data_IF_829364159687
#
_entry.id   IF_829364159687
#
_cell.length_a   1.000
_cell.length_b   1.000
_cell.length_c   1.000
_cell.angle_alpha   90.00
_cell.angle_beta   90.00
_cell.angle_gamma   90.00
#
_symmetry.space_group_name_H-M   'P 1'
#
loop_
_entity.id
_entity.type
_entity.pdbx_description
1 polymer ?
#
# COMPACT_ATOMS: atom_id res chain seq x y z
N UNK A 1 1.18 80.37 43.96
CA UNK A 1 1.77 81.39 43.82
C UNK A 1 2.70 81.75 42.80
N UNK A 2 2.39 82.99 41.78
CA UNK A 2 4.00 83.32 41.45
C UNK A 2 4.97 83.39 41.72
N UNK A 3 6.30 82.64 41.31
CA UNK A 3 6.99 82.15 42.03
C UNK A 3 8.17 84.05 42.02
N UNK A 4 9.00 84.11 42.84
CA UNK A 4 9.32 85.65 43.22
C UNK A 4 11.05 85.43 43.18
N UNK A 5 11.68 86.18 41.91
CA UNK A 5 13.27 86.67 41.87
C UNK A 5 13.65 87.77 42.69
N UNK A 6 14.28 87.89 43.26
CA UNK A 6 14.95 88.76 44.12
C UNK A 6 16.40 89.63 43.26
N UNK A 7 17.33 88.68 42.60
CA UNK A 7 18.04 89.47 41.71
C UNK A 7 17.32 90.44 40.56
N UNK A 8 17.52 91.46 41.05
CA UNK A 8 17.23 92.54 39.55
C UNK A 8 18.24 93.31 39.02
N UNK A 9 18.23 93.63 37.81
CA UNK A 9 18.63 94.28 36.96
C UNK A 9 18.76 95.45 36.96
N UNK A 10 20.12 96.30 37.57
CA UNK A 10 20.31 97.58 37.76
C UNK A 10 19.86 98.20 37.03
N UNK A 11 19.54 100.07 37.09
CA UNK A 11 20.22 100.81 35.73
C UNK A 11 19.62 100.24 34.66
N UNK A 12 18.44 99.80 34.07
CA UNK A 12 18.26 98.95 32.88
C UNK A 12 17.13 100.37 32.50
N UNK A 13 16.95 101.11 32.59
CA UNK A 13 15.95 102.50 32.04
C UNK A 13 16.70 102.70 30.45
N UNK A 14 15.61 103.10 29.71
CA UNK A 14 16.52 104.27 28.99
C UNK A 14 17.41 105.11 28.59
N UNK A 15 16.79 106.13 29.76
CA UNK A 15 17.52 107.10 30.38
C UNK A 15 18.67 106.49 31.39
N UNK A 16 19.50 105.58 31.55
CA UNK A 16 20.10 105.05 32.91
C UNK A 16 21.08 105.70 33.11
N UNK A 17 21.82 106.53 33.98
CA UNK A 17 22.40 106.78 34.38
C UNK A 17 23.61 106.32 34.19
N UNK A 18 24.29 105.68 33.01
CA UNK A 18 25.64 104.62 32.24
C UNK A 18 26.74 105.22 31.13
N UNK A 19 27.37 105.42 30.76
CA UNK A 19 28.46 105.56 29.71
C UNK A 19 27.60 104.66 28.81
N UNK A 20 27.97 104.93 27.30
CA UNK A 20 27.64 103.87 26.19
C UNK A 20 28.39 102.78 25.95
N UNK A 21 28.10 102.01 25.19
CA UNK A 21 28.65 100.75 25.73
C UNK A 21 30.18 100.82 24.44
N UNK A 22 29.84 101.85 23.85
CA UNK A 22 31.27 102.06 22.58
C UNK A 22 32.38 102.22 23.83
N UNK A 23 31.95 103.77 24.81
CA UNK A 23 32.79 104.87 25.83
C UNK A 23 33.35 103.63 26.73
N UNK A 24 32.45 102.65 26.89
CA UNK A 24 32.89 101.57 28.31
C UNK A 24 33.82 100.61 27.32
N UNK A 25 33.67 100.08 26.30
CA UNK A 25 34.66 99.63 25.30
C UNK A 25 35.95 100.01 24.93
N UNK A 26 35.84 101.32 24.78
CA UNK A 26 37.63 102.19 24.84
C UNK A 26 37.83 102.36 25.66
N UNK A 27 37.03 102.06 27.16
CA UNK A 27 37.92 102.45 28.48
C UNK A 27 39.17 101.63 28.68
N UNK A 28 40.35 102.63 29.44
CA UNK A 28 41.72 101.52 29.26
C UNK A 28 41.31 100.87 30.46
N UNK A 29 40.41 100.94 31.73
CA UNK A 29 40.35 100.58 32.79
C UNK A 29 39.35 99.17 32.72
N UNK A 30 38.70 98.73 31.25
CA UNK A 30 38.07 97.79 31.27
C UNK A 30 38.65 96.39 31.34
N UNK A 31 40.01 96.66 31.35
CA UNK A 31 40.94 95.06 30.95
C UNK A 31 41.92 95.37 32.51
N UNK A 32 41.92 96.14 33.22
CA UNK A 32 42.60 96.69 34.39
C UNK A 32 42.00 96.91 35.65
N UNK A 33 40.72 97.15 35.79
CA UNK A 33 39.98 98.03 37.01
C UNK A 33 40.45 99.03 36.94
N UNK A 34 39.49 99.64 37.97
CA UNK A 34 39.30 101.22 38.26
C UNK A 34 40.41 101.28 39.36
N UNK A 35 41.07 102.62 38.63
CA UNK A 35 42.59 102.88 39.65
C UNK A 35 41.60 103.58 41.19
N UNK A 36 42.71 103.62 41.92
CA UNK A 36 42.18 104.33 43.62
C UNK A 36 41.78 105.71 43.29
N UNK A 37 40.76 106.30 43.85
CA UNK A 37 39.95 107.40 43.91
C UNK A 37 39.44 107.97 42.49
N UNK A 38 39.53 107.42 41.44
CA UNK A 38 39.25 108.02 40.06
C UNK A 38 37.75 107.09 39.26
N UNK A 39 36.89 107.31 39.46
CA UNK A 39 35.95 106.82 39.32
C UNK A 39 34.67 107.71 38.88
N UNK A 40 33.91 107.84 38.20
CA UNK A 40 32.42 108.39 37.26
C UNK A 40 31.34 107.49 37.67
N UNK A 41 30.73 108.31 38.78
CA UNK A 41 29.37 107.18 38.69
C UNK A 41 28.71 106.43 37.51
N UNK A 42 28.69 107.33 36.24
CA UNK A 42 28.53 106.43 34.96
C UNK A 42 29.04 105.28 34.35
N UNK A 43 30.09 104.98 34.77
CA UNK A 43 31.33 104.32 34.50
C UNK A 43 30.84 103.19 35.84
N UNK A 44 30.73 103.57 36.89
CA UNK A 44 30.55 102.43 38.34
C UNK A 44 29.02 101.98 37.55
N UNK A 45 28.30 102.56 37.57
CA UNK A 45 26.87 102.10 37.00
C UNK A 45 26.86 101.27 35.63
N UNK A 46 27.69 101.38 34.56
CA UNK A 46 28.02 100.35 33.92
C UNK A 46 28.49 99.32 34.37
N UNK A 47 29.63 99.00 34.57
CA UNK A 47 29.85 97.91 35.33
C UNK A 47 28.85 96.99 36.39
N UNK A 48 28.50 97.87 37.35
CA UNK A 48 27.06 97.34 38.24
C UNK A 48 25.68 97.08 36.88
N UNK A 49 25.08 97.48 36.31
CA UNK A 49 24.53 97.07 35.04
C UNK A 49 24.59 96.07 34.26
N UNK A 50 25.91 95.56 33.87
CA UNK A 50 26.38 94.23 33.47
C UNK A 50 25.93 93.47 33.98
N UNK A 51 26.65 93.27 35.16
CA UNK A 51 26.79 92.00 35.96
C UNK A 51 25.11 91.92 36.40
N UNK A 52 24.84 93.06 37.28
CA UNK A 52 23.39 92.86 37.95
C UNK A 52 22.17 92.28 36.07
N UNK A 53 22.49 92.83 35.35
CA UNK A 53 21.60 92.33 34.48
C UNK A 53 21.52 90.74 34.18
N UNK A 54 22.81 90.19 34.00
CA UNK A 54 23.37 88.90 33.82
C UNK A 54 22.57 87.96 34.69
N UNK A 55 22.98 88.44 36.12
CA UNK A 55 22.11 87.88 37.46
C UNK A 55 20.89 87.59 37.37
N UNK A 56 20.15 88.57 36.86
CA UNK A 56 18.23 88.98 36.92
C UNK A 56 18.49 87.48 35.64
N UNK A 57 18.70 87.86 34.61
CA UNK A 57 18.24 86.63 33.49
C UNK A 57 18.81 85.05 34.08
N UNK A 58 19.78 85.01 34.53
CA UNK A 58 19.95 83.65 35.10
C UNK A 58 18.97 83.45 36.24
N UNK A 59 18.66 84.53 37.35
CA UNK A 59 17.87 83.86 38.40
C UNK A 59 16.57 84.15 37.97
N UNK A 60 16.42 84.86 36.74
CA UNK A 60 14.86 84.38 35.94
C UNK A 60 14.94 83.30 35.13
N UNK A 61 15.56 82.79 34.50
CA UNK A 61 15.47 81.18 33.97
C UNK A 61 15.54 80.29 35.32
N UNK A 62 15.84 80.65 36.32
CA UNK A 62 16.14 79.43 37.39
C UNK A 62 14.96 79.19 38.17
N UNK A 63 14.28 80.52 38.18
CA UNK A 63 12.86 80.81 38.85
C UNK A 63 11.88 79.72 37.77
N UNK A 64 11.66 80.12 36.90
CA UNK A 64 10.99 79.99 35.60
C UNK A 64 10.69 78.21 35.66
N UNK A 65 11.89 77.72 35.34
CA UNK A 65 12.14 76.58 35.04
C UNK A 65 12.17 75.52 36.83
N UNK A 66 12.71 75.74 37.44
CA UNK A 66 12.69 75.20 39.03
C UNK A 66 11.36 75.25 39.53
N UNK A 67 10.28 76.38 39.12
CA UNK A 67 9.25 76.79 39.38
C UNK A 67 9.35 77.18 41.16
N UNK A 68 10.25 77.76 41.48
CA UNK A 68 10.36 77.73 43.43
C UNK A 68 11.11 79.69 43.43
N UNK A 69 11.23 80.17 43.92
CA UNK A 69 11.77 81.87 44.29
C UNK A 69 13.11 80.99 44.81
N UNK A 70 13.63 82.32 44.26
CA UNK A 70 15.04 83.23 43.91
C UNK A 70 15.50 83.91 45.10
N UNK A 71 15.67 83.68 46.12
CA UNK A 71 16.10 85.04 47.19
C UNK A 71 17.46 85.52 47.04
N UNK A 72 17.93 86.63 47.60
CA UNK A 72 18.92 87.16 47.42
C UNK A 72 19.49 87.38 49.49
N UNK A 73 19.52 86.20 50.04
CA UNK A 73 19.61 85.91 51.06
C UNK A 73 20.98 85.13 51.47
N UNK A 74 22.33 84.88 50.12
CA UNK A 74 23.43 84.57 50.44
C UNK A 74 23.79 82.85 50.54
N UNK A 75 22.61 82.25 50.27
CA UNK A 75 22.78 80.49 50.36
C UNK A 75 23.13 79.93 48.49
N UNK A 76 24.16 80.42 48.78
CA UNK A 76 24.97 79.95 47.62
C UNK A 76 24.63 77.93 46.94
N UNK A 77 24.48 77.48 48.11
CA UNK A 77 24.34 76.08 47.73
C UNK A 77 22.51 75.78 47.45
N UNK A 78 22.22 76.60 47.46
CA UNK A 78 20.27 76.68 47.61
C UNK A 78 20.28 77.10 45.95
N UNK A 79 21.10 77.96 45.82
CA UNK A 79 20.61 78.66 44.61
C UNK A 79 21.64 77.73 43.84
N UNK A 80 22.59 77.06 43.82
CA UNK A 80 23.55 75.83 43.17
C UNK A 80 22.22 74.48 42.91
N UNK A 81 21.28 74.17 44.04
CA UNK A 81 20.75 73.17 44.03
C UNK A 81 19.10 73.83 42.98
N UNK A 82 19.01 74.85 43.07
CA UNK A 82 18.08 75.74 42.29
C UNK A 82 17.91 75.29 40.48
N UNK A 83 19.12 76.11 40.48
CA UNK A 83 20.33 75.98 39.08
C UNK A 83 20.06 74.43 38.66
N UNK A 84 20.58 73.45 39.14
CA UNK A 84 20.51 72.16 38.37
C UNK A 84 19.02 71.59 38.21
N UNK A 85 18.20 71.89 39.69
CA UNK A 85 16.73 71.39 38.40
C UNK A 85 16.50 71.88 38.11
N UNK A 86 16.49 73.73 37.68
CA UNK A 86 15.92 74.13 36.39
C UNK A 86 16.84 73.57 35.23
N UNK A 87 17.93 73.29 34.91
CA UNK A 87 18.05 72.70 34.02
C UNK A 87 17.98 71.23 34.12
N UNK A 88 17.71 70.69 34.79
CA UNK A 88 16.77 68.71 34.47
C UNK A 88 15.50 69.19 33.76
N UNK A 89 14.66 69.84 34.50
CA UNK A 89 13.50 70.52 34.12
C UNK A 89 13.26 70.46 32.93
N UNK A 90 14.67 71.66 32.53
CA UNK A 90 14.60 72.16 31.17
C UNK A 90 14.74 71.23 30.26
N UNK A 91 15.66 70.41 30.14
CA UNK A 91 16.22 68.90 29.53
C UNK A 91 15.01 68.16 29.46
N UNK A 92 14.30 67.73 30.50
CA UNK A 92 12.99 66.81 30.04
C UNK A 92 11.95 67.35 29.42
N UNK A 93 11.81 68.57 29.40
CA UNK A 93 10.20 68.95 28.46
C UNK A 93 11.31 68.84 27.27
N UNK A 94 12.53 69.57 26.87
CA UNK A 94 12.70 69.16 25.55
C UNK A 94 13.19 68.33 25.35
N UNK A 95 13.62 67.09 25.70
CA UNK A 95 14.07 65.69 25.82
C UNK A 95 13.26 64.80 25.24
N UNK A 96 12.02 64.82 24.41
CA UNK A 96 10.89 63.94 24.67
C UNK A 96 11.47 62.18 25.18
N UNK A 97 10.82 61.38 25.72
CA UNK A 97 10.32 59.67 26.45
C UNK A 97 10.43 59.73 24.29
N UNK A 98 11.32 58.74 24.09
CA UNK A 98 10.97 57.35 23.13
C UNK A 98 9.85 57.72 21.99
N UNK A 99 10.27 58.78 20.88
CA UNK A 99 9.18 59.05 19.68
C UNK A 99 9.40 58.69 18.38
N UNK A 100 8.40 58.01 18.03
CA UNK A 100 8.36 57.32 16.55
C UNK A 100 8.17 58.80 15.40
N UNK A 101 8.02 59.99 16.15
CA UNK A 101 7.99 61.30 14.95
C UNK A 101 8.91 62.12 15.12
N UNK A 102 9.17 62.34 16.55
CA UNK A 102 10.62 63.26 16.90
C UNK A 102 11.78 63.19 17.24
N UNK A 103 13.13 63.31 16.73
CA UNK A 103 14.24 62.83 17.33
C UNK A 103 14.19 62.89 18.71
N UNK A 104 15.09 62.54 19.21
CA UNK A 104 15.28 61.98 20.69
C UNK A 104 15.81 61.32 21.36
N UNK A 105 16.80 61.22 22.70
CA UNK A 105 17.76 60.24 22.99
C UNK A 105 17.31 59.44 23.84
N UNK A 106 16.95 57.89 22.95
CA UNK A 106 16.51 56.53 23.15
C UNK A 106 17.69 55.99 23.47
N UNK A 107 17.74 54.75 24.92
CA UNK A 107 18.48 53.83 24.81
C UNK A 107 18.40 52.54 24.28
N UNK A 108 19.27 52.16 23.47
CA UNK A 108 19.58 50.97 22.10
C UNK A 108 19.66 49.93 22.71
N UNK A 109 19.35 49.15 22.87
CA UNK A 109 19.53 47.81 23.08
C UNK A 109 19.91 46.67 21.60
N UNK A 110 20.70 45.42 22.37
CA UNK A 110 20.71 44.65 21.74
C UNK A 110 20.81 42.99 22.13
N UNK A 111 19.98 42.88 23.15
CA UNK A 111 19.46 42.25 23.59
C UNK A 111 17.90 41.73 23.70
N UNK A 112 17.06 40.67 23.19
CA UNK A 112 15.93 40.67 23.51
C UNK A 112 15.72 41.10 25.12
N UNK A 113 14.39 40.94 25.30
CA UNK A 113 13.82 41.41 26.86
C UNK A 113 12.50 41.88 26.45
N UNK A 114 12.07 42.36 27.89
CA UNK A 114 10.71 42.85 27.95
C UNK A 114 10.74 44.45 28.31
N UNK A 115 11.60 44.88 27.77
CA UNK A 115 11.68 46.16 28.57
C UNK A 115 10.82 47.34 27.53
N UNK A 116 10.10 48.63 28.14
CA UNK A 116 9.47 49.27 27.53
C UNK A 116 9.76 50.71 27.58
N UNK A 117 11.29 50.77 27.60
CA UNK A 117 11.97 51.63 27.57
C UNK A 117 13.10 51.94 26.93
N UNK A 118 13.79 50.85 26.49
CA UNK A 118 14.72 50.33 25.27
C UNK A 118 13.80 50.16 24.09
N UNK A 119 14.77 50.69 22.94
CA UNK A 119 14.99 50.64 21.53
C UNK A 119 15.58 49.30 20.94
N UNK A 120 14.95 48.51 20.27
CA UNK A 120 15.92 47.62 19.56
C UNK A 120 16.90 48.27 18.67
N UNK A 121 18.27 47.75 18.18
CA UNK A 121 19.14 47.96 17.90
C UNK A 121 18.80 47.39 15.95
N UNK A 122 18.97 48.20 14.83
CA UNK A 122 18.82 46.95 13.50
C UNK A 122 19.53 46.01 13.48
N UNK A 123 20.76 46.07 14.02
CA UNK A 123 20.77 44.60 14.49
C UNK A 123 20.25 43.36 14.74
N UNK A 124 20.07 43.44 16.36
CA UNK A 124 18.49 43.02 16.59
C UNK A 124 17.82 42.55 16.42
N UNK A 125 17.01 43.82 15.24
CA UNK A 125 15.79 43.46 14.37
C UNK A 125 16.28 42.31 13.71
N UNK A 126 17.36 42.54 12.62
CA UNK A 126 18.07 41.76 11.31
C UNK A 126 18.30 40.09 12.44
N UNK A 127 18.67 40.05 13.19
CA UNK A 127 19.48 38.95 13.70
C UNK A 127 17.44 37.56 14.31
N UNK A 128 16.75 38.46 14.62
CA UNK A 128 15.67 38.09 14.89
C UNK A 128 14.82 38.03 13.62
N UNK A 129 15.34 39.08 12.13
CA UNK A 129 14.40 38.31 11.08
C UNK A 129 15.24 37.42 10.54
N UNK A 130 16.66 37.26 10.97
CA UNK A 130 16.90 35.84 10.21
C UNK A 130 16.73 34.56 10.75
N UNK A 131 16.38 34.51 12.23
CA UNK A 131 16.06 33.22 12.92
C UNK A 131 14.53 33.03 12.50
N UNK A 132 13.65 34.02 11.96
CA UNK A 132 12.35 33.55 12.02
C UNK A 132 12.66 33.42 10.60
N UNK A 133 13.21 33.65 9.70
CA UNK A 133 13.14 33.29 8.15
C UNK A 133 14.01 31.82 8.64
N UNK A 134 14.75 31.35 9.20
CA UNK A 134 15.53 29.87 9.02
C UNK A 134 14.47 28.93 9.61
N UNK A 135 13.49 29.48 10.68
CA UNK A 135 12.87 28.61 11.28
C UNK A 135 11.69 27.92 10.02
N UNK A 136 11.19 29.23 9.37
CA UNK A 136 10.14 29.17 8.35
C UNK A 136 10.37 29.00 6.73
N UNK A 137 11.79 28.60 7.14
CA UNK A 137 12.18 27.46 5.48
C UNK A 137 11.88 26.18 5.21
N UNK A 138 10.65 26.38 4.23
CA UNK A 138 10.14 25.29 3.96
C UNK A 138 11.42 24.36 3.14
N UNK A 139 12.01 25.04 2.62
CA UNK A 139 13.35 23.67 2.45
C UNK A 139 13.73 23.19 3.04
N UNK A 140 14.11 23.48 4.23
CA UNK A 140 14.72 22.48 5.60
C UNK A 140 13.34 22.17 6.57
N UNK A 141 12.15 21.94 5.90
CA UNK A 141 11.20 21.31 7.05
C UNK A 141 11.20 19.70 7.34
N UNK A 142 11.73 19.12 8.19
CA UNK A 142 12.33 18.18 8.40
C UNK A 142 13.61 17.84 8.11
N UNK A 143 14.58 18.61 7.67
CA UNK A 143 15.81 18.36 7.73
C UNK A 143 17.11 18.71 8.68
N UNK A 144 16.37 18.72 9.65
CA UNK A 144 16.83 18.13 11.28
C UNK A 144 16.49 16.97 12.06
N UNK A 145 15.48 16.01 11.07
CA UNK A 145 15.08 15.24 11.56
C UNK A 145 16.00 13.94 11.47
N UNK A 146 16.30 13.13 12.70
CA UNK A 146 17.68 12.30 12.30
C UNK A 146 17.10 11.01 11.92
N UNK A 147 16.09 10.73 11.79
CA UNK A 147 15.33 9.80 11.85
C UNK A 147 14.11 9.77 11.22
N UNK A 148 13.89 9.43 10.01
CA UNK A 148 12.54 10.63 9.30
C UNK A 148 11.70 9.26 8.94
N UNK A 149 12.07 7.84 8.83
CA UNK A 149 10.64 6.80 8.96
C UNK A 149 10.58 6.42 10.84
N UNK A 150 11.07 6.53 11.66
CA UNK A 150 10.49 6.69 13.01
C UNK A 150 9.87 8.34 12.72
N UNK A 151 10.21 9.16 12.44
CA UNK A 151 9.39 10.29 12.80
C UNK A 151 7.91 9.87 11.87
N UNK A 152 8.25 9.47 10.20
CA UNK A 152 6.59 8.97 9.75
C UNK A 152 5.80 8.04 10.73
N UNK A 153 6.55 7.14 11.32
CA UNK A 153 6.19 6.11 12.50
C UNK A 153 5.30 6.86 13.41
N UNK A 154 6.15 7.60 13.75
CA UNK A 154 5.44 8.19 15.34
C UNK A 154 4.13 8.93 15.09
N UNK A 155 3.94 9.58 13.31
CA UNK A 155 2.89 10.70 13.00
C UNK A 155 1.53 9.48 12.94
N UNK A 156 1.81 8.41 12.78
CA UNK A 156 0.81 7.32 12.26
C UNK A 156 0.38 7.45 10.70
N UNK A 157 1.54 8.03 10.20
CA UNK A 157 1.11 8.36 8.71
C UNK A 157 1.28 6.99 7.77
N UNK A 158 1.83 5.99 8.59
CA UNK A 158 2.10 4.59 8.11
C UNK A 158 1.16 4.00 7.48
N UNK A 159 0.00 3.76 8.44
CA UNK A 159 -1.20 3.15 8.83
C UNK A 159 -2.18 4.29 7.99
N UNK A 160 -2.10 5.17 8.02
CA UNK A 160 -3.09 6.35 7.00
C UNK A 160 -2.72 5.57 5.49
N UNK A 161 -1.49 5.64 5.07
CA UNK A 161 -1.05 5.59 3.75
C UNK A 161 -1.86 3.74 2.94
N UNK A 162 -0.83 2.95 4.14
CA UNK A 162 -1.92 1.80 3.75
C UNK A 162 -3.28 1.45 3.71
N UNK A 163 -3.62 2.18 4.90
CA UNK A 163 -5.67 1.67 4.59
C UNK A 163 -5.70 2.47 3.16
N UNK A 164 -5.20 3.72 2.69
CA UNK A 164 -5.80 4.63 1.44
C UNK A 164 -5.21 3.68 0.25
N UNK A 165 -3.92 3.12 0.18
CA UNK A 165 -3.50 2.53 -0.92
C UNK A 165 -3.98 0.54 -1.30
N UNK A 166 -4.07 0.39 0.26
CA UNK A 166 -3.96 -1.21 0.43
C UNK A 166 -5.63 -1.34 1.07
N UNK A 167 -6.49 -0.56 0.90
CA UNK A 167 -7.68 -1.13 2.03
C UNK A 167 -8.48 -2.31 1.74
N UNK A 168 -9.20 -2.57 3.02
CA UNK A 168 -9.72 -3.97 3.09
C UNK A 168 -10.71 -4.80 2.22
N UNK A 169 -10.24 -5.66 1.92
CA UNK A 169 -10.51 -6.31 0.66
C UNK A 169 -10.13 -6.81 -0.68
N UNK A 170 -9.02 -5.38 -0.90
CA UNK A 170 -7.95 -5.25 -2.17
C UNK A 170 -7.40 -6.54 -2.32
N UNK A 171 -6.71 -6.85 -3.52
CA UNK A 171 -6.00 -7.97 -3.70
C UNK A 171 -4.66 -7.30 -4.43
N UNK A 172 -3.30 -8.27 -3.83
CA UNK A 172 -2.04 -7.93 -4.29
C UNK A 172 -1.60 -9.19 -5.00
N UNK A 173 -0.55 -9.36 -5.85
CA UNK A 173 0.00 -9.78 -6.32
C UNK A 173 1.99 -9.95 -5.89
N UNK A 174 2.49 -10.46 -5.93
CA UNK A 174 3.95 -11.05 -5.93
C UNK A 174 4.36 -12.00 -6.73
N UNK A 175 5.38 -11.40 -7.72
CA UNK A 175 6.27 -12.25 -8.40
C UNK A 175 7.58 -12.97 -7.85
N UNK A 176 7.26 -12.54 -5.91
CA UNK A 176 8.20 -13.51 -5.68
C UNK A 176 7.50 -13.87 -3.87
N UNK A 177 8.41 -14.53 -3.40
CA UNK A 177 7.70 -14.90 -2.50
C UNK A 177 8.06 -14.31 -0.77
N UNK A 178 7.06 -13.05 -1.31
CA UNK A 178 6.67 -12.18 -0.27
C UNK A 178 5.14 -12.33 0.61
N UNK A 179 5.00 -12.30 1.92
CA UNK A 179 4.54 -12.28 3.24
C UNK A 179 3.96 -10.72 3.16
N UNK A 180 2.76 -10.33 2.60
CA UNK A 180 2.37 -8.49 3.10
C UNK A 180 2.14 -8.90 4.56
N UNK A 181 1.75 -9.43 5.47
CA UNK A 181 2.07 -9.54 7.00
C UNK A 181 2.86 -9.15 7.49
N UNK A 182 4.37 -9.43 6.70
CA UNK A 182 5.20 -8.83 7.30
C UNK A 182 5.99 -7.39 7.01
N UNK A 183 5.43 -7.33 5.52
CA UNK A 183 5.65 -5.74 4.86
C UNK A 183 4.95 -4.78 5.42
N UNK A 184 3.28 -5.03 5.61
CA UNK A 184 2.68 -4.01 5.79
C UNK A 184 2.39 -4.43 7.47
N UNK A 185 2.79 -4.04 8.77
CA UNK A 185 2.83 -3.92 9.90
C UNK A 185 1.25 -3.37 10.27
N UNK A 186 0.41 -4.20 11.14
CA UNK A 186 -0.66 -3.96 11.64
C UNK A 186 -1.89 -4.20 10.68
N UNK A 187 -1.52 -4.84 10.01
CA UNK A 187 -2.54 -5.24 8.78
C UNK A 187 -2.75 -6.85 8.52
N UNK A 188 -3.94 -7.16 8.31
CA UNK A 188 -3.67 -8.99 8.13
C UNK A 188 -4.66 -9.11 6.50
N UNK A 189 -3.81 -10.09 6.34
CA UNK A 189 -3.78 -10.98 4.87
C UNK A 189 -4.21 -11.79 4.92
N UNK A 190 -4.60 -12.70 3.99
CA UNK A 190 -4.73 -13.76 4.15
C UNK A 190 -4.65 -14.54 2.45
N UNK A 191 -3.73 -15.71 2.27
CA UNK A 191 -3.22 -15.85 0.76
C UNK A 191 -4.58 -16.67 -0.02
N UNK A 192 -4.69 -16.60 -1.27
CA UNK A 192 -5.81 -16.89 -2.13
C UNK A 192 -6.11 -18.45 -2.33
N UNK A 193 -4.68 -19.21 -2.33
CA UNK A 193 -4.59 -20.03 -2.78
C UNK A 193 -3.65 -20.72 -3.72
N UNK A 194 -3.41 -21.87 -4.39
CA UNK A 194 -2.25 -21.97 -4.96
C UNK A 194 -3.46 -23.00 -7.12
N UNK A 195 -2.90 -23.11 -8.00
CA UNK A 195 -2.80 -23.16 -8.40
C UNK A 195 -4.53 -22.49 -9.21
N UNK A 196 -5.08 -21.43 -9.15
CA UNK A 196 -6.30 -20.60 -9.71
C UNK A 196 -6.17 -20.02 -10.37
N UNK A 197 -6.65 -19.48 -11.73
CA UNK A 197 -6.83 -18.48 -12.42
C UNK A 197 -8.03 -17.56 -11.64
N UNK A 198 -8.14 -16.20 -11.98
CA UNK A 198 -8.67 -14.99 -11.76
C UNK A 198 -10.17 -15.04 -12.17
N UNK A 199 -11.15 -15.19 -11.97
CA UNK A 199 -12.45 -14.74 -12.73
C UNK A 199 -13.62 -13.47 -11.83
N UNK A 200 -13.93 -12.92 -12.78
CA UNK A 200 -15.17 -12.01 -12.38
C UNK A 200 -16.11 -12.77 -11.76
N UNK A 201 -16.41 -12.05 -10.15
CA UNK A 201 -17.26 -12.26 -9.35
C UNK A 201 -18.33 -11.67 -9.76
N UNK A 202 -19.73 -12.25 -9.88
CA UNK A 202 -20.97 -11.47 -9.99
C UNK A 202 -20.90 -9.85 -9.15
N UNK A 203 -21.73 -8.73 -10.08
CA UNK A 203 -21.89 -7.67 -9.56
C UNK A 203 -22.57 -7.21 -8.11
N UNK A 204 -22.75 -7.78 -7.87
CA UNK A 204 -23.62 -8.05 -6.37
C UNK A 204 -22.59 -8.71 -5.00
N UNK A 205 -21.64 -9.44 -5.90
CA UNK A 205 -20.45 -9.76 -4.61
C UNK A 205 -20.87 -11.44 -4.13
N UNK A 206 -21.80 -11.97 -4.56
CA UNK A 206 -22.73 -13.30 -4.02
C UNK A 206 -21.43 -14.51 -4.14
N UNK A 207 -21.16 -13.88 -4.88
CA UNK A 207 -19.80 -15.57 -5.34
C UNK A 207 -18.36 -15.22 -5.07
N UNK A 208 -18.59 -14.10 -4.73
CA UNK A 208 -16.81 -13.63 -3.90
C UNK A 208 -15.84 -14.75 -3.87
N UNK A 209 -14.76 -14.62 -3.87
CA UNK A 209 -13.82 -15.58 -3.17
C UNK A 209 -14.25 -17.10 -3.26
N UNK A 210 -15.43 -17.69 -4.20
CA UNK A 210 -15.39 -18.74 -4.76
C UNK A 210 -14.74 -19.45 -5.53
N UNK A 211 -14.61 -20.83 -5.19
CA UNK A 211 -13.52 -21.57 -6.18
C UNK A 211 -13.89 -22.92 -6.89
N UNK A 212 -13.05 -23.28 -8.03
CA UNK A 212 -14.15 -24.55 -8.82
C UNK A 212 -12.84 -24.63 -10.66
N UNK A 213 -13.37 -25.49 -10.83
CA UNK A 213 -12.43 -25.80 -11.95
C UNK A 213 -11.69 -26.79 -11.91
N UNK A 214 -11.09 -27.53 -12.71
CA UNK A 214 -10.50 -28.55 -12.64
C UNK A 214 -8.75 -28.36 -14.00
N UNK A 215 -7.81 -28.94 -13.40
CA UNK A 215 -6.59 -29.13 -14.36
C UNK A 215 -7.10 -30.61 -15.68
N UNK A 216 -7.47 -31.23 -15.27
CA UNK A 216 -7.62 -32.51 -15.86
C UNK A 216 -9.14 -32.98 -15.72
N UNK A 217 -9.72 -33.69 -16.90
CA UNK A 217 -10.98 -34.30 -17.23
C UNK A 217 -10.69 -36.03 -18.04
N UNK A 218 -11.41 -36.89 -16.65
CA UNK A 218 -11.51 -38.37 -16.90
C UNK A 218 -13.09 -38.12 -18.11
N UNK A 219 -12.97 -38.57 -18.92
CA UNK A 219 -14.32 -38.54 -19.75
C UNK A 219 -15.30 -40.39 -19.21
N UNK A 220 -16.26 -40.31 -19.19
CA UNK A 220 -17.68 -40.93 -18.77
C UNK A 220 -18.25 -41.48 -20.07
N UNK A 221 -18.36 -42.87 -19.26
CA UNK A 221 -19.12 -43.33 -20.90
C UNK A 221 -20.64 -42.45 -21.03
N UNK A 222 -21.19 -41.12 -20.00
CA UNK A 222 -22.38 -40.60 -20.25
C UNK A 222 -21.51 -39.71 -21.33
N UNK A 223 -20.74 -39.12 -21.48
CA UNK A 223 -20.27 -38.11 -22.12
C UNK A 223 -19.32 -38.35 -23.20
N UNK A 224 -19.56 -39.75 -23.80
CA UNK A 224 -19.32 -40.05 -24.85
C UNK A 224 -20.39 -40.12 -25.91
N UNK A 225 -20.48 -39.53 -26.88
CA UNK A 225 -21.09 -39.53 -28.21
C UNK A 225 -22.11 -41.56 -28.50
N UNK A 226 -23.03 -41.99 -28.83
CA UNK A 226 -23.47 -43.36 -28.61
C UNK A 226 -22.79 -43.49 -30.50
N UNK A 227 -22.06 -44.28 -30.09
CA UNK A 227 -21.13 -44.66 -31.33
C UNK A 227 -21.58 -46.73 -31.15
N UNK A 228 -21.89 -47.20 -31.92
CA UNK A 228 -22.11 -48.52 -32.49
C UNK A 228 -20.64 -49.45 -33.57
N UNK A 229 -20.41 -50.69 -33.15
CA UNK A 229 -19.73 -50.99 -33.99
C UNK A 229 -20.33 -52.85 -34.29
N UNK A 230 -20.36 -52.74 -35.70
CA UNK A 230 -20.71 -54.21 -36.02
C UNK A 230 -19.91 -54.69 -36.82
N UNK A 231 -19.53 -55.79 -36.66
CA UNK A 231 -18.67 -57.05 -37.46
C UNK A 231 -20.04 -58.21 -37.82
N UNK A 232 -20.14 -58.92 -38.79
CA UNK A 232 -20.83 -59.68 -38.97
C UNK A 232 -19.59 -60.22 -40.42
N UNK A 233 -19.24 -61.92 -39.94
CA UNK A 233 -18.78 -62.70 -41.24
C UNK A 233 -19.34 -63.81 -41.37
N UNK A 234 -19.71 -64.62 -42.48
CA UNK A 234 -19.68 -66.11 -42.72
C UNK A 234 -18.76 -66.52 -43.19
N UNK A 235 -18.46 -68.06 -42.58
CA UNK A 235 -17.60 -68.61 -43.17
C UNK A 235 -17.89 -68.81 -45.08
N UNK A 236 -16.99 -69.45 -45.77
CA UNK A 236 -17.42 -70.06 -47.21
C UNK A 236 -18.11 -71.31 -46.76
N UNK A 237 -19.13 -71.70 -47.91
CA UNK A 237 -19.80 -72.67 -47.95
C UNK A 237 -19.57 -73.56 -48.46
N UNK A 238 -19.68 -74.64 -47.61
CA UNK A 238 -18.40 -76.34 -48.12
C UNK A 238 -19.97 -77.06 -48.16
N UNK A 239 -19.67 -78.23 -48.97
CA UNK A 239 -20.33 -78.81 -49.11
C UNK A 239 -19.86 -80.44 -48.50
N UNK A 240 -20.55 -80.96 -47.54
CA UNK A 240 -19.85 -82.34 -46.80
C UNK A 240 -20.50 -83.64 -47.97
N UNK A 241 -21.32 -82.88 -48.85
CA UNK A 241 -21.82 -84.16 -49.85
C UNK A 241 -22.81 -85.52 -49.17
N UNK A 242 -22.98 -86.06 -49.13
CA UNK A 242 -23.89 -87.70 -49.17
C UNK A 242 -22.80 -88.70 -48.26
N UNK A 243 -23.01 -89.00 -47.15
CA UNK A 243 -21.66 -90.20 -46.51
C UNK A 243 -22.92 -90.99 -46.49
N UNK A 244 -21.86 -92.76 -47.13
CA UNK A 244 -22.49 -93.83 -46.90
C UNK A 244 -22.04 -94.95 -45.95
N UNK A 245 -23.25 -95.88 -45.24
CA UNK A 245 -22.85 -96.32 -44.27
C UNK A 245 -22.05 -97.73 -44.60
N UNK A 246 -20.90 -98.55 -44.20
CA UNK A 246 -20.79 -99.74 -44.84
C UNK A 246 -21.42 -100.91 -45.08
N UNK A 247 -21.69 -101.25 -45.79
CA UNK A 247 -21.92 -102.39 -46.68
C UNK A 247 -21.90 -103.96 -45.75
N UNK A 248 -20.95 -104.39 -45.09
CA UNK A 248 -20.48 -105.66 -44.72
C UNK A 248 -21.12 -105.98 -43.76
N UNK A 249 -22.05 -107.47 -44.00
CA UNK A 249 -22.29 -107.91 -43.01
C UNK A 249 -23.62 -109.11 -43.35
N UNK A 250 -23.77 -109.27 -44.94
CA UNK A 250 -24.74 -110.73 -45.10
C UNK A 250 -24.60 -112.01 -44.96
N UNK A 251 -25.59 -112.15 -43.85
CA UNK A 251 -25.52 -113.69 -43.35
C UNK A 251 -27.01 -114.24 -43.34
N UNK A 252 -27.47 -115.65 -43.84
CA UNK A 252 -28.27 -116.29 -44.34
C UNK A 252 -28.37 -116.68 -42.29
N UNK A 253 -29.83 -116.96 -42.34
CA UNK A 253 -30.47 -118.19 -41.21
C UNK A 253 -30.79 -119.83 -41.52
N UNK A 254 -30.74 -120.24 -40.93
CA UNK A 254 -30.80 -122.06 -41.44
C UNK A 254 -32.20 -122.21 -40.97
N UNK A 255 -33.18 -122.89 -42.08
CA UNK A 255 -34.26 -123.11 -41.63
C UNK A 255 -34.22 -124.68 -41.18
N UNK A 256 -34.37 -124.28 -39.62
CA UNK A 256 -33.92 -126.03 -38.81
C UNK A 256 -35.10 -127.13 -38.82
N UNK A 257 -35.70 -127.73 -40.06
CA UNK A 257 -36.79 -128.51 -39.89
C UNK A 257 -36.77 -130.05 -40.72
N UNK A 258 -36.66 -131.39 -40.44
CA UNK A 258 -36.10 -132.61 -40.43
C UNK A 258 -37.07 -133.21 -41.23
N UNK A 259 -36.75 -134.49 -41.89
CA UNK A 259 -37.24 -135.82 -42.31
C UNK A 259 -38.34 -136.15 -43.09
N UNK A 260 -39.30 -134.81 -43.39
CA UNK A 260 -40.73 -135.02 -44.59
C UNK A 260 -40.25 -134.91 -45.92
N UNK A 261 -40.93 -136.45 -46.76
CA UNK A 261 -40.21 -136.15 -48.24
C UNK A 261 -41.73 -135.23 -48.73
N UNK A 262 -41.40 -134.31 -49.48
CA UNK A 262 -41.72 -133.38 -50.48
C UNK A 262 -42.56 -131.66 -50.48
N UNK A 263 -41.67 -131.05 -49.48
CA UNK A 263 -42.29 -129.47 -49.98
C UNK A 263 -40.87 -128.42 -49.01
N UNK A 264 -39.74 -128.45 -49.17
CA UNK A 264 -38.35 -127.96 -49.11
C UNK A 264 -37.96 -126.40 -50.01
N UNK A 265 -37.99 -125.51 -49.81
CA UNK A 265 -38.11 -124.39 -50.69
C UNK A 265 -36.95 -123.69 -50.03
N UNK A 266 -35.80 -123.21 -50.85
CA UNK A 266 -34.50 -122.36 -50.29
C UNK A 266 -33.60 -123.04 -50.99
N UNK A 267 -31.87 -122.07 -51.02
CA UNK A 267 -30.60 -122.58 -51.50
C UNK A 267 -30.19 -123.93 -50.60
N UNK A 268 -30.42 -124.91 -51.71
CA UNK A 268 -29.69 -125.84 -51.00
C UNK A 268 -28.32 -125.93 -51.07
N UNK A 269 -27.70 -126.44 -49.89
CA UNK A 269 -26.45 -126.02 -49.25
C UNK A 269 -26.31 -127.60 -49.14
N UNK A 270 -24.89 -128.35 -49.73
CA UNK A 270 -24.91 -129.60 -50.19
C UNK A 270 -23.82 -129.97 -48.82
N UNK A 271 -24.06 -129.69 -47.81
CA UNK A 271 -23.35 -129.98 -46.23
C UNK A 271 -24.55 -130.98 -45.75
N UNK A 272 -24.48 -132.01 -44.82
CA UNK A 272 -25.39 -133.11 -44.22
C UNK A 272 -25.26 -132.80 -42.57
N UNK A 273 -25.85 -132.06 -42.18
CA UNK A 273 -25.17 -131.48 -41.01
C UNK A 273 -26.47 -131.31 -39.59
N UNK A 274 -27.46 -131.92 -40.21
CA UNK A 274 -28.50 -131.77 -39.18
C UNK A 274 -29.03 -132.47 -38.05
N UNK A 275 -28.43 -133.25 -37.54
CA UNK A 275 -28.57 -134.38 -36.26
C UNK A 275 -30.06 -134.18 -36.14
N UNK A 276 -30.86 -135.36 -37.03
CA UNK A 276 -32.43 -135.45 -36.51
C UNK A 276 -32.42 -136.13 -34.91
N UNK A 277 -33.66 -135.45 -34.47
CA UNK A 277 -34.22 -136.05 -33.07
C UNK A 277 -34.45 -137.28 -32.76
N UNK A 278 -34.02 -138.20 -33.40
CA UNK A 278 -33.57 -140.43 -33.11
C UNK A 278 -32.92 -140.87 -33.00
N UNK A 279 -32.46 -141.52 -31.83
CA UNK A 279 -31.60 -142.16 -31.01
C UNK A 279 -30.97 -143.32 -32.02
N UNK A 280 -30.27 -143.08 -32.94
CA UNK A 280 -29.24 -143.80 -33.72
C UNK A 280 -28.82 -142.60 -35.86
N UNK A 281 -27.68 -143.07 -36.15
CA UNK A 281 -27.09 -142.00 -36.90
C UNK A 281 -27.64 -141.81 -38.07
N UNK A 282 -28.55 -140.97 -38.26
CA UNK A 282 -29.64 -140.37 -39.33
C UNK A 282 -28.55 -139.20 -39.92
N UNK A 283 -28.06 -139.34 -40.86
CA UNK A 283 -26.56 -138.61 -41.34
C UNK A 283 -27.08 -137.84 -42.97
N UNK A 284 -28.74 -138.25 -42.81
CA UNK A 284 -28.71 -137.49 -44.43
C UNK A 284 -29.88 -136.24 -44.58
N UNK A 285 -29.49 -135.79 -43.60
CA UNK A 285 -30.93 -134.68 -43.73
C UNK A 285 -30.52 -133.35 -44.39
N UNK A 286 -31.05 -132.67 -45.15
CA UNK A 286 -30.56 -131.67 -46.23
C UNK A 286 -30.63 -130.66 -45.49
N UNK A 287 -29.93 -129.36 -46.11
CA UNK A 287 -29.87 -127.50 -44.93
C UNK A 287 -30.30 -126.67 -46.22
N UNK A 288 -31.34 -126.12 -45.82
CA UNK A 288 -31.63 -125.07 -46.68
C UNK A 288 -31.84 -124.00 -45.83
N UNK A 289 -30.90 -122.57 -46.58
CA UNK A 289 -30.68 -121.11 -45.94
C UNK A 289 -31.97 -120.21 -46.45
N UNK A 290 -32.63 -119.37 -45.80
CA UNK A 290 -33.13 -118.25 -45.88
C UNK A 290 -32.50 -117.11 -47.22
N UNK A 291 -32.76 -116.12 -47.72
CA UNK A 291 -32.43 -115.25 -48.71
C UNK A 291 -31.83 -114.58 -48.19
N UNK A 292 -30.81 -113.79 -48.21
CA UNK A 292 -30.34 -112.68 -47.75
C UNK A 292 -30.31 -111.61 -48.88
N UNK A 293 -31.26 -110.76 -48.59
CA UNK A 293 -31.59 -109.85 -49.78
C UNK A 293 -30.23 -108.68 -50.23
N UNK A 294 -28.92 -109.61 -49.62
CA UNK A 294 -27.84 -108.72 -50.21
C UNK A 294 -27.51 -107.50 -48.97
N UNK A 295 -26.10 -107.60 -49.61
CA UNK A 295 -25.39 -106.51 -48.35
C UNK A 295 -26.07 -105.30 -49.36
N UNK A 296 -26.37 -104.26 -48.20
CA UNK A 296 -27.10 -102.67 -48.14
C UNK A 296 -26.56 -101.94 -47.55
N UNK A 297 -26.24 -100.40 -48.33
CA UNK A 297 -25.76 -99.34 -47.17
C UNK A 297 -26.37 -98.40 -47.33
N UNK A 298 -26.88 -97.60 -46.07
CA UNK A 298 -27.85 -96.79 -46.15
C UNK A 298 -26.89 -95.10 -46.22
N UNK A 299 -27.63 -94.20 -46.96
CA UNK A 299 -26.85 -92.60 -47.32
C UNK A 299 -27.25 -91.89 -46.30
N UNK A 300 -26.30 -90.77 -45.78
CA UNK A 300 -26.83 -89.37 -44.89
C UNK A 300 -26.33 -88.46 -45.64
N UNK A 301 -27.00 -87.40 -46.39
CA UNK A 301 -27.16 -86.06 -47.12
C UNK A 301 -26.41 -85.50 -45.93
N UNK A 302 -25.26 -84.60 -45.86
CA UNK A 302 -24.95 -83.68 -44.75
C UNK A 302 -25.29 -82.28 -45.33
N UNK A 303 -25.06 -82.04 -46.77
CA UNK A 303 -25.11 -81.14 -47.50
C UNK A 303 -24.48 -79.82 -46.84
N UNK A 304 -25.05 -78.46 -47.97
CA UNK A 304 -24.17 -77.36 -47.81
C UNK A 304 -24.59 -76.44 -46.84
N UNK A 305 -22.97 -76.36 -45.63
CA UNK A 305 -23.85 -75.22 -45.22
C UNK A 305 -22.65 -74.10 -44.29
N UNK A 306 -22.54 -73.50 -43.87
CA UNK A 306 -21.55 -72.53 -43.49
C UNK A 306 -22.03 -72.06 -41.84
N UNK A 307 -20.93 -71.28 -41.23
CA UNK A 307 -20.93 -70.43 -39.84
C UNK A 307 -20.89 -69.27 -39.87
N UNK A 308 -21.72 -68.56 -38.81
CA UNK A 308 -21.55 -67.09 -38.67
C UNK A 308 -20.58 -67.10 -37.37
N UNK A 309 -19.95 -66.09 -38.03
CA UNK A 309 -18.62 -65.67 -36.73
C UNK A 309 -19.21 -64.52 -35.91
N UNK A 310 -19.37 -64.14 -35.12
CA UNK A 310 -19.05 -63.29 -34.00
C UNK A 310 -18.48 -62.54 -32.93
N UNK A 311 -17.80 -61.52 -32.82
CA UNK A 311 -17.40 -61.17 -31.20
C UNK A 311 -16.76 -60.02 -31.33
N UNK A 312 -16.26 -59.54 -30.01
CA UNK A 312 -16.05 -58.33 -29.61
C UNK A 312 -14.44 -58.01 -30.39
N UNK A 313 -14.08 -56.76 -31.06
CA UNK A 313 -12.90 -56.03 -31.22
C UNK A 313 -12.64 -55.41 -29.80
N UNK A 314 -11.06 -56.45 -29.37
CA UNK A 314 -11.15 -55.59 -27.86
C UNK A 314 -10.64 -54.39 -27.65
N UNK A 315 -11.01 -54.13 -26.02
CA UNK A 315 -10.59 -53.00 -25.84
C UNK A 315 -9.65 -51.85 -26.02
N UNK A 316 -10.09 -50.58 -26.75
CA UNK A 316 -9.16 -49.35 -27.32
C UNK A 316 -9.32 -48.36 -26.51
N UNK A 317 -7.92 -47.53 -26.06
CA UNK A 317 -7.98 -46.55 -25.46
C UNK A 317 -7.59 -46.80 -23.95
N UNK A 318 -7.05 -46.06 -23.08
CA UNK A 318 -6.12 -46.33 -21.82
C UNK A 318 -6.84 -45.64 -20.69
N UNK A 319 -8.27 -45.04 -21.19
CA UNK A 319 -8.99 -44.32 -19.79
C UNK A 319 -8.15 -42.92 -19.56
N UNK A 320 -7.00 -42.43 -20.20
CA UNK A 320 -6.25 -41.23 -20.35
C UNK A 320 -7.02 -40.26 -19.67
N UNK A 321 -6.83 -39.35 -18.58
CA UNK A 321 -6.63 -38.12 -18.44
C UNK A 321 -6.49 -37.21 -19.58
N UNK A 322 -7.30 -36.21 -19.82
CA UNK A 322 -7.02 -34.86 -21.21
C UNK A 322 -7.17 -33.27 -19.89
N UNK A 323 -5.49 -33.82 -20.00
CA UNK A 323 -4.84 -32.08 -19.24
C UNK A 323 -5.49 -31.05 -20.14
N UNK A 324 -6.51 -30.45 -19.35
CA UNK A 324 -7.42 -28.80 -19.48
C UNK A 324 -6.46 -27.94 -19.29
N UNK A 325 -5.44 -27.50 -18.31
CA UNK A 325 -4.06 -26.71 -18.29
C UNK A 325 -3.90 -25.72 -19.10
N UNK A 326 -4.64 -24.57 -18.86
CA UNK A 326 -3.84 -23.53 -20.12
C UNK A 326 -2.58 -22.99 -19.36
N UNK A 327 -1.41 -22.15 -20.28
CA UNK A 327 -0.40 -21.52 -20.01
C UNK A 327 -0.57 -20.52 -19.07
N UNK A 328 0.43 -20.19 -18.36
CA UNK A 328 0.14 -19.10 -17.38
C UNK A 328 1.13 -18.86 -16.22
N UNK A 329 1.40 -17.99 -15.96
CA UNK A 329 2.48 -17.35 -15.13
C UNK A 329 1.69 -17.38 -13.62
N UNK A 330 2.30 -17.92 -12.63
CA UNK A 330 2.06 -18.10 -11.82
C UNK A 330 2.70 -16.82 -10.39
N UNK A 331 1.32 -16.37 -9.52
CA UNK A 331 2.19 -14.89 -9.30
C UNK A 331 1.30 -15.57 -7.32
N UNK A 332 1.93 -14.99 -6.55
CA UNK A 332 1.71 -14.91 -4.78
C UNK A 332 0.21 -14.02 -4.50
N UNK A 333 -1.00 -14.01 -4.61
CA UNK A 333 -1.91 -13.44 -4.22
C UNK A 333 -2.58 -13.42 -3.21
N UNK A 334 -2.50 -12.43 -2.77
CA UNK A 334 -3.16 -11.70 -0.91
C UNK A 334 -4.04 -11.19 -0.88
N UNK A 335 -5.18 -11.78 -0.13
CA UNK A 335 -6.03 -10.68 -0.40
C UNK A 335 -6.28 -9.70 1.39
N UNK A 336 -6.35 -8.71 1.41
CA UNK A 336 -6.59 -7.92 2.76
C UNK A 336 -7.66 -8.42 3.72
N UNK A 337 -7.35 -8.85 4.83
CA UNK A 337 -8.75 -8.81 5.86
C UNK A 337 -8.97 -7.54 6.74
N UNK A 338 -10.28 -7.07 7.43
CA UNK A 338 -10.34 -6.40 8.22
C UNK A 338 -9.56 -6.83 9.70
#
# INVERSE_FOLDING_TARGET
>A
MNPKNDFKAFSISNNANVVSQEAYEESPNLKTGFPPGDITIHLLNKVLRQSSTISSVVANFIMTQSGNDILDDGNTANLTTLLNRALEQKIAAAVPSASLTQQGIIQLTDKIGNSNTLAATQNLVADVNDNANNRLAKNQNGADIPDKNAFVKNLGLIETIINTQYPVGIVIWFAQNKNPNVLFPGTTWEYIGENKTVRLANANGSDLLSTGGNDSISLTAAQMPAHNHTFSGTTSTFDYGTKTTNTTGAHHHDSAWGEAWGGRYGYYDNSRNNIGSANVPDNDNYKFNTSTDGNHSHTVSIGSHNHTISGNTGDTGANAAITITNSYIKLMGWHRKA
#
